data_IF_939722796508
#
_entry.id   IF_939722796508
#
_cell.length_a   1.000
_cell.length_b   1.000
_cell.length_c   1.000
_cell.angle_alpha   90.00
_cell.angle_beta   90.00
_cell.angle_gamma   90.00
#
_symmetry.space_group_name_H-M   'P 1'
#
loop_
_entity.id
_entity.type
_entity.pdbx_description
1 polymer ?
#
# COMPACT_ATOMS: atom_id res chain seq x y z
N UNK A 1 -78.89 10.70 -10.02
CA UNK A 1 -78.99 12.15 -9.44
C UNK A 1 -77.47 12.47 -9.54
N UNK A 2 -77.06 12.88 -10.74
CA UNK A 2 -77.86 14.87 -10.12
C UNK A 2 -76.89 15.16 -9.28
N UNK A 3 -75.34 16.41 -9.44
CA UNK A 3 -75.61 17.53 -9.68
C UNK A 3 -74.31 17.66 -9.92
N UNK A 4 -73.60 18.29 -11.28
CA UNK A 4 -73.28 19.26 -11.64
C UNK A 4 -73.38 20.84 -10.94
N UNK A 5 -72.28 21.64 -11.07
CA UNK A 5 -72.10 22.85 -11.63
C UNK A 5 -70.79 23.41 -11.10
N UNK A 6 -69.98 23.58 -12.21
CA UNK A 6 -69.98 24.90 -12.91
C UNK A 6 -69.37 26.40 -12.60
N UNK A 7 -68.58 26.91 -12.77
CA UNK A 7 -68.09 28.22 -13.13
C UNK A 7 -67.13 29.06 -12.76
N UNK A 8 -66.24 29.47 -13.85
CA UNK A 8 -66.24 31.04 -14.18
C UNK A 8 -65.12 31.33 -13.77
N UNK A 9 -64.58 31.79 -14.95
CA UNK A 9 -62.94 32.34 -14.99
C UNK A 9 -63.28 34.23 -14.72
N UNK A 10 -61.41 34.21 -13.99
CA UNK A 10 -61.71 35.48 -14.43
C UNK A 10 -60.43 36.26 -14.86
N UNK A 11 -60.38 36.98 -15.94
CA UNK A 11 -59.09 37.70 -16.67
C UNK A 11 -58.84 38.48 -15.14
N UNK A 12 -57.25 39.04 -15.51
CA UNK A 12 -57.03 40.04 -14.80
C UNK A 12 -55.46 40.71 -14.87
N UNK A 13 -55.58 41.32 -15.86
CA UNK A 13 -54.73 41.73 -16.44
C UNK A 13 -53.59 42.91 -15.81
N UNK A 14 -52.45 43.04 -15.16
CA UNK A 14 -51.73 44.04 -14.70
C UNK A 14 -49.88 43.74 -15.01
N UNK A 15 -49.29 43.78 -15.46
CA UNK A 15 -48.47 44.77 -15.96
C UNK A 15 -46.86 45.01 -14.52
N UNK A 16 -45.99 44.41 -15.37
CA UNK A 16 -44.51 45.01 -14.74
C UNK A 16 -44.22 45.23 -13.39
N UNK A 17 -43.38 44.49 -13.23
CA UNK A 17 -42.14 44.69 -12.13
C UNK A 17 -40.53 43.46 -12.29
N UNK A 18 -39.91 44.32 -13.22
CA UNK A 18 -38.81 43.50 -13.47
C UNK A 18 -37.94 43.61 -12.43
N UNK A 19 -38.18 42.32 -11.50
CA UNK A 19 -36.77 41.75 -10.43
C UNK A 19 -35.58 41.33 -11.05
N UNK A 20 -34.30 41.80 -11.39
CA UNK A 20 -33.25 40.75 -11.13
C UNK A 20 -32.79 40.75 -10.40
N UNK A 21 -32.99 39.10 -10.01
CA UNK A 21 -32.30 38.56 -9.27
C UNK A 21 -30.77 38.16 -9.57
N UNK A 22 -29.41 38.83 -8.90
CA UNK A 22 -28.50 38.71 -9.83
C UNK A 22 -28.04 37.68 -8.27
N UNK A 23 -28.38 36.48 -9.00
CA UNK A 23 -27.67 35.12 -8.15
C UNK A 23 -26.25 35.80 -8.58
N UNK A 24 -25.62 35.90 -7.17
CA UNK A 24 -23.83 35.93 -6.41
C UNK A 24 -23.50 34.83 -6.34
N UNK A 25 -22.68 34.12 -7.31
CA UNK A 25 -22.27 33.21 -7.07
C UNK A 25 -20.92 33.29 -6.47
N UNK A 26 -21.64 32.75 -4.88
CA UNK A 26 -20.16 33.08 -3.51
C UNK A 26 -19.40 31.78 -4.47
N UNK A 27 -18.34 32.38 -4.52
CA UNK A 27 -17.27 31.82 -4.85
C UNK A 27 -16.66 31.10 -3.45
N UNK A 28 -17.03 30.02 -3.48
CA UNK A 28 -15.82 29.35 -2.07
C UNK A 28 -14.49 29.34 -2.49
N UNK A 29 -14.19 30.11 -1.76
CA UNK A 29 -12.48 30.43 -1.57
C UNK A 29 -11.91 29.10 -1.04
N UNK A 30 -12.33 28.05 -1.95
CA UNK A 30 -11.08 27.26 -1.30
C UNK A 30 -9.91 27.76 -0.36
N UNK A 31 -10.00 27.70 0.47
CA UNK A 31 -8.24 28.16 1.47
C UNK A 31 -7.63 27.02 0.79
N UNK A 32 -6.48 27.41 0.07
CA UNK A 32 -5.38 26.40 -0.04
C UNK A 32 -5.11 26.26 1.28
N UNK A 33 -5.32 25.12 1.76
CA UNK A 33 -4.35 24.59 3.02
C UNK A 33 -2.53 24.21 2.23
N UNK A 34 -1.55 24.57 2.15
CA UNK A 34 -0.46 24.36 2.15
C UNK A 34 0.11 22.97 2.43
N UNK A 35 -0.25 22.04 1.55
CA UNK A 35 0.09 21.27 1.37
C UNK A 35 1.77 21.11 1.09
N UNK A 36 2.39 21.88 0.97
CA UNK A 36 3.86 22.10 1.18
C UNK A 36 4.52 20.61 1.53
N UNK A 37 3.99 20.28 2.25
CA UNK A 37 4.95 18.77 3.13
C UNK A 37 4.74 17.38 2.18
N UNK A 38 3.22 17.26 1.44
CA UNK A 38 2.93 16.18 0.72
C UNK A 38 3.80 15.83 -0.64
N UNK A 39 3.67 17.10 -1.00
CA UNK A 39 4.37 17.42 -2.73
C UNK A 39 5.59 16.60 -2.78
N UNK A 40 6.36 16.22 -1.74
CA UNK A 40 7.60 15.31 -1.99
C UNK A 40 7.15 14.13 -2.48
N UNK A 41 6.28 13.58 -2.13
CA UNK A 41 5.66 12.23 -2.89
C UNK A 41 4.63 12.51 -3.44
N UNK A 42 4.67 13.60 -4.32
CA UNK A 42 4.02 13.51 -5.75
C UNK A 42 4.49 12.32 -6.72
N UNK A 43 3.71 12.00 -7.43
CA UNK A 43 3.83 10.54 -8.32
C UNK A 43 4.58 11.03 -9.36
N UNK A 44 4.63 12.30 -9.98
CA UNK A 44 5.76 12.97 -10.95
C UNK A 44 7.42 13.11 -10.11
N UNK A 45 7.38 13.34 -9.15
CA UNK A 45 8.64 13.44 -8.35
C UNK A 45 9.22 12.45 -7.93
N UNK A 46 8.43 11.60 -7.92
CA UNK A 46 9.03 9.98 -7.38
C UNK A 46 9.49 9.26 -8.48
N UNK A 47 8.50 9.30 -9.74
CA UNK A 47 8.88 8.88 -11.23
C UNK A 47 10.37 9.91 -12.17
N UNK A 48 10.05 10.98 -11.71
CA UNK A 48 11.74 11.72 -11.90
C UNK A 48 13.06 10.88 -11.29
N UNK A 49 12.79 11.11 -10.02
CA UNK A 49 13.89 10.63 -9.23
C UNK A 49 14.24 9.08 -9.90
N UNK A 50 13.06 8.29 -10.20
CA UNK A 50 13.58 6.41 -10.68
C UNK A 50 14.32 6.94 -11.82
N UNK A 51 13.99 7.88 -12.93
CA UNK A 51 14.20 8.15 -14.37
C UNK A 51 15.76 8.89 -14.41
N UNK A 52 15.65 9.43 -13.35
CA UNK A 52 17.21 10.14 -12.78
C UNK A 52 17.89 8.56 -12.59
N UNK A 53 18.02 7.91 -11.83
CA UNK A 53 18.78 6.74 -11.00
C UNK A 53 18.92 5.83 -12.13
N UNK A 54 17.84 5.88 -13.11
CA UNK A 54 17.88 4.66 -13.56
C UNK A 54 19.07 5.18 -15.17
N UNK A 55 19.11 6.09 -15.29
CA UNK A 55 19.90 7.04 -16.41
C UNK A 55 21.37 6.91 -16.01
N UNK A 56 21.70 7.49 -14.09
CA UNK A 56 23.15 7.19 -13.78
C UNK A 56 23.30 6.13 -14.00
N UNK A 57 22.44 4.76 -13.70
CA UNK A 57 22.89 3.48 -13.69
C UNK A 57 23.15 3.15 -15.06
N UNK A 58 22.41 2.88 -16.16
CA UNK A 58 22.53 3.41 -17.37
C UNK A 58 23.55 3.67 -17.66
N UNK A 59 23.79 4.78 -17.65
CA UNK A 59 25.40 5.51 -17.89
C UNK A 59 26.43 4.56 -16.95
N UNK A 60 26.63 4.17 -15.87
CA UNK A 60 27.76 3.88 -15.81
C UNK A 60 27.61 2.09 -15.86
N UNK A 61 26.88 1.74 -15.73
CA UNK A 61 26.39 0.13 -17.01
C UNK A 61 27.13 0.26 -18.12
N UNK A 62 26.99 1.19 -19.11
CA UNK A 62 27.41 1.23 -20.51
C UNK A 62 28.78 1.69 -20.31
N UNK A 63 29.29 2.40 -19.84
CA UNK A 63 30.83 2.71 -18.95
C UNK A 63 31.81 1.39 -18.48
N UNK A 64 30.98 0.85 -17.92
CA UNK A 64 31.56 -0.28 -17.31
C UNK A 64 32.55 -1.30 -17.99
N UNK A 65 33.68 -1.90 -17.73
CA UNK A 65 34.09 -2.54 -18.33
C UNK A 65 33.81 -4.32 -18.04
N UNK A 66 33.62 -4.78 -19.69
CA UNK A 66 32.68 -6.25 -19.92
C UNK A 66 32.89 -7.53 -18.99
N UNK A 67 34.13 -7.42 -18.33
CA UNK A 67 34.33 -8.51 -17.28
C UNK A 67 33.74 -7.86 -15.99
N UNK A 68 33.29 -6.41 -15.39
CA UNK A 68 32.42 -6.67 -14.34
C UNK A 68 30.84 -6.74 -14.48
N UNK A 69 30.62 -6.47 -16.30
CA UNK A 69 29.41 -6.12 -16.40
C UNK A 69 29.13 -7.85 -16.28
N UNK A 70 29.68 -8.60 -17.30
CA UNK A 70 29.71 -10.22 -17.13
C UNK A 70 29.15 -11.27 -15.89
N UNK A 71 30.67 -10.81 -14.85
CA UNK A 71 30.81 -11.18 -13.64
C UNK A 71 29.76 -10.81 -12.70
N UNK A 72 29.77 -9.42 -12.46
CA UNK A 72 28.96 -8.82 -11.16
C UNK A 72 27.48 -9.06 -11.59
N UNK A 73 27.37 -8.08 -13.07
CA UNK A 73 25.83 -8.11 -13.26
C UNK A 73 25.08 -9.49 -14.09
N UNK A 74 25.74 -10.06 -14.52
CA UNK A 74 25.09 -10.80 -14.75
C UNK A 74 24.97 -11.87 -14.20
N UNK A 75 25.95 -12.83 -13.67
CA UNK A 75 25.58 -13.36 -12.84
C UNK A 75 24.90 -13.94 -11.23
N UNK A 76 25.19 -12.49 -10.99
CA UNK A 76 24.99 -12.38 -9.29
C UNK A 76 23.65 -11.61 -9.62
N UNK A 77 23.41 -10.10 -10.18
CA UNK A 77 22.11 -9.71 -9.86
C UNK A 77 21.35 -9.99 -11.23
N UNK A 78 21.62 -10.53 -12.00
CA UNK A 78 20.32 -10.71 -13.04
C UNK A 78 20.03 -11.90 -12.61
N UNK A 79 20.32 -13.33 -12.57
CA UNK A 79 20.02 -14.70 -12.81
C UNK A 79 20.14 -15.26 -11.04
N UNK A 80 20.74 -14.66 -10.06
CA UNK A 80 20.33 -14.76 -8.97
C UNK A 80 19.21 -14.13 -8.45
N UNK A 81 19.10 -12.43 -8.29
CA UNK A 81 18.18 -11.66 -8.17
C UNK A 81 16.71 -11.89 -8.36
N UNK A 82 16.77 -11.23 -9.85
CA UNK A 82 15.67 -10.90 -10.50
C UNK A 82 15.10 -12.51 -11.06
N UNK A 83 15.05 -13.37 -10.94
CA UNK A 83 14.35 -15.02 -10.59
C UNK A 83 13.66 -14.92 -9.64
N UNK A 84 14.25 -14.49 -8.26
CA UNK A 84 14.36 -14.63 -6.93
C UNK A 84 12.90 -13.54 -7.08
N UNK A 85 13.28 -12.28 -7.18
CA UNK A 85 12.03 -11.29 -7.15
C UNK A 85 11.14 -11.84 -7.86
N UNK A 86 11.07 -12.41 -9.06
CA UNK A 86 10.43 -12.77 -10.07
C UNK A 86 9.19 -14.11 -9.21
N UNK A 87 10.54 -14.42 -9.46
CA UNK A 87 9.40 -16.03 -8.11
C UNK A 87 8.38 -15.70 -7.11
N UNK A 88 8.96 -14.77 -6.36
CA UNK A 88 8.30 -14.25 -5.35
C UNK A 88 7.01 -13.10 -5.01
N UNK A 89 7.11 -12.64 -6.40
CA UNK A 89 6.09 -11.88 -6.67
C UNK A 89 5.34 -12.40 -7.43
N UNK A 90 5.93 -13.08 -8.61
CA UNK A 90 4.80 -14.32 -9.24
C UNK A 90 3.64 -15.02 -8.24
N UNK A 91 4.44 -15.66 -7.64
CA UNK A 91 4.21 -16.87 -6.62
C UNK A 91 2.63 -15.82 -5.47
N UNK A 92 3.23 -14.64 -4.97
CA UNK A 92 2.75 -14.05 -4.17
C UNK A 92 1.36 -13.38 -4.45
N UNK A 93 1.32 -13.40 -6.14
CA UNK A 93 0.37 -12.89 -6.79
C UNK A 93 -0.83 -14.17 -7.53
N UNK A 94 -0.24 -15.05 -7.41
CA UNK A 94 -0.99 -16.34 -8.03
C UNK A 94 -1.81 -17.10 -6.55
N UNK A 95 -0.67 -17.03 -5.37
CA UNK A 95 -1.43 -17.40 -4.20
C UNK A 95 -2.45 -16.15 -3.73
N UNK A 96 -2.53 -15.64 -3.68
CA UNK A 96 -3.56 -14.26 -3.16
C UNK A 96 -4.60 -14.20 -4.39
N UNK A 97 -4.60 -14.71 -5.81
CA UNK A 97 -5.45 -14.74 -6.72
C UNK A 97 -6.32 -15.97 -6.57
N UNK A 98 -5.45 -17.43 -6.60
CA UNK A 98 -6.43 -18.15 -6.65
C UNK A 98 -6.58 -18.50 -4.95
N UNK A 99 -6.18 -18.27 -3.79
CA UNK A 99 -6.95 -18.51 -2.12
C UNK A 99 -7.99 -17.11 -2.48
N UNK A 100 -8.06 -16.26 -2.85
CA UNK A 100 -9.15 -15.43 -3.02
C UNK A 100 -10.62 -16.05 -4.07
N UNK A 101 -9.85 -16.53 -4.77
CA UNK A 101 -11.00 -17.53 -6.02
C UNK A 101 -11.51 -18.77 -5.48
N UNK A 102 -10.48 -19.55 -4.46
CA UNK A 102 -11.07 -20.54 -4.27
C UNK A 102 -11.38 -21.61 -2.37
N UNK A 103 -11.12 -20.18 -1.55
CA UNK A 103 -11.02 -19.87 -0.17
C UNK A 103 -11.20 -18.92 -0.05
N UNK A 104 -12.62 -18.76 1.12
CA UNK A 104 -12.90 -17.86 1.65
C UNK A 104 -11.97 -17.10 2.52
N UNK A 105 -10.86 -16.21 2.17
CA UNK A 105 -9.72 -15.76 2.91
C UNK A 105 -10.41 -14.66 3.99
N UNK A 106 -10.45 -14.02 3.51
CA UNK A 106 -11.59 -12.98 4.49
C UNK A 106 -12.27 -13.52 5.83
N UNK A 107 -12.85 -14.39 5.33
CA UNK A 107 -13.58 -15.09 6.32
C UNK A 107 -12.78 -15.85 7.61
N UNK A 108 -11.88 -16.37 6.75
CA UNK A 108 -11.01 -16.93 7.79
C UNK A 108 -9.95 -16.43 8.50
N UNK A 109 -9.45 -15.11 7.93
CA UNK A 109 -8.35 -14.45 8.38
C UNK A 109 -9.57 -13.31 9.60
N UNK A 110 -10.81 -12.90 9.49
CA UNK A 110 -11.81 -12.68 10.49
C UNK A 110 -11.53 -13.28 11.78
N UNK A 111 -11.85 -14.98 11.54
CA UNK A 111 -11.95 -15.92 12.16
C UNK A 111 -10.65 -16.00 13.25
N UNK A 112 -9.69 -15.89 12.56
CA UNK A 112 -8.52 -16.65 13.22
C UNK A 112 -7.29 -15.36 13.14
N UNK A 113 -7.92 -14.24 13.88
CA UNK A 113 -6.77 -13.28 13.55
C UNK A 113 -5.72 -13.61 14.85
N UNK A 114 -5.66 -13.91 15.62
CA UNK A 114 -4.39 -14.20 16.34
C UNK A 114 -3.40 -15.22 15.76
N UNK A 115 -3.98 -16.28 14.88
CA UNK A 115 -3.12 -17.19 14.09
C UNK A 115 -2.30 -16.69 12.63
N UNK A 116 -3.61 -15.30 12.64
CA UNK A 116 -2.68 -14.64 11.49
C UNK A 116 -1.88 -13.76 11.98
N UNK A 117 -1.82 -13.27 13.26
CA UNK A 117 -0.66 -12.35 13.42
C UNK A 117 0.56 -13.22 14.16
N UNK A 118 0.60 -14.73 14.23
CA UNK A 118 1.41 -15.46 14.71
C UNK A 118 2.32 -15.71 13.27
N UNK A 119 1.35 -16.29 12.35
CA UNK A 119 1.76 -16.00 10.92
C UNK A 119 2.72 -14.71 10.78
N UNK A 120 1.87 -13.83 10.36
CA UNK A 120 3.01 -12.61 10.23
C UNK A 120 4.45 -12.32 10.87
N UNK A 121 4.25 -12.85 11.81
CA UNK A 121 5.74 -12.82 12.91
C UNK A 121 6.64 -14.19 12.20
N UNK A 122 5.38 -15.18 12.37
CA UNK A 122 6.73 -16.49 11.46
C UNK A 122 7.06 -15.88 10.40
N UNK A 123 7.06 -15.17 9.36
CA UNK A 123 6.97 -15.19 7.69
C UNK A 123 8.40 -13.83 8.08
N UNK A 124 7.19 -12.81 9.03
CA UNK A 124 8.23 -11.64 9.21
C UNK A 124 9.81 -12.29 9.62
N UNK A 125 9.69 -13.70 10.28
CA UNK A 125 11.73 -13.80 11.00
C UNK A 125 12.37 -14.13 9.71
N UNK A 126 11.74 -14.61 8.35
CA UNK A 126 12.60 -14.81 6.96
C UNK A 126 13.08 -13.30 6.90
N UNK A 127 14.64 -13.37 6.22
CA UNK A 127 15.51 -12.37 6.46
C UNK A 127 14.86 -12.04 4.67
N UNK A 128 14.42 -12.23 4.04
CA UNK A 128 13.53 -11.93 2.36
C UNK A 128 12.31 -10.85 3.03
N UNK A 129 12.55 -10.05 1.76
CA UNK A 129 11.12 -8.92 1.47
C UNK A 129 10.42 -9.80 1.09
N UNK A 130 10.21 -11.08 -0.41
CA UNK A 130 9.67 -11.85 -0.88
C UNK A 130 8.28 -11.92 0.06
N UNK A 131 8.46 -12.38 0.73
CA UNK A 131 7.33 -13.32 1.84
C UNK A 131 6.31 -11.63 2.41
N UNK A 132 6.86 -10.93 2.57
CA UNK A 132 6.60 -9.82 2.89
C UNK A 132 5.34 -9.04 2.36
N UNK A 133 5.77 -9.24 0.76
CA UNK A 133 4.60 -8.96 -0.35
C UNK A 133 3.39 -9.65 -0.03
N UNK A 134 3.32 -11.03 0.19
CA UNK A 134 1.42 -11.23 0.45
C UNK A 134 1.06 -10.11 1.44
N UNK A 135 1.94 -9.53 2.70
CA UNK A 135 0.60 -9.01 3.80
C UNK A 135 0.26 -7.68 2.93
N UNK A 136 1.24 -7.36 2.35
CA UNK A 136 1.27 -5.96 1.61
C UNK A 136 -0.20 -5.93 0.57
N UNK A 137 -0.05 -6.85 -0.09
CA UNK A 137 -0.81 -7.44 -1.48
C UNK A 137 -2.26 -7.68 -0.89
N UNK A 138 -2.12 -8.52 0.33
CA UNK A 138 -3.67 -8.44 0.99
C UNK A 138 -4.55 -7.40 2.17
N UNK A 139 -3.09 -6.98 2.04
CA UNK A 139 -3.75 -5.27 2.97
C UNK A 139 -4.44 -4.34 1.87
N UNK A 140 -4.06 -4.04 0.85
CA UNK A 140 -3.79 -3.32 -0.51
C UNK A 140 -5.02 -4.01 -0.81
N UNK A 141 -5.84 -5.19 -0.90
CA UNK A 141 -6.48 -5.41 -1.22
C UNK A 141 -8.27 -5.18 -0.14
N UNK A 142 -7.53 -4.49 0.86
CA UNK A 142 -8.42 -4.62 2.35
C UNK A 142 -9.26 -6.05 3.31
N UNK A 143 -8.44 -7.17 2.45
CA UNK A 143 -8.82 -7.86 3.39
C UNK A 143 -7.75 -8.01 4.74
N UNK A 144 -6.35 -8.09 4.95
CA UNK A 144 -5.91 -7.52 5.53
C UNK A 144 -5.93 -6.41 6.97
N UNK A 145 -6.10 -6.43 8.10
CA UNK A 145 -5.72 -4.80 8.68
C UNK A 145 -4.70 -4.35 9.18
N UNK A 146 -4.77 -3.13 9.39
CA UNK A 146 -3.69 -2.36 8.82
C UNK A 146 -2.19 -2.92 10.15
N UNK A 147 -2.87 -3.48 11.08
CA UNK A 147 -2.11 -3.61 12.40
C UNK A 147 -1.50 -5.04 12.30
N UNK A 148 -1.95 -6.09 11.44
CA UNK A 148 -1.08 -7.35 11.09
C UNK A 148 -0.04 -7.06 10.52
N UNK A 149 0.00 -5.61 8.78
CA UNK A 149 0.85 -5.86 8.06
C UNK A 149 1.97 -4.86 9.16
N UNK A 150 1.69 -4.14 9.97
CA UNK A 150 2.68 -3.33 10.65
C UNK A 150 3.18 -4.86 11.60
N UNK A 151 2.77 -5.36 12.35
CA UNK A 151 3.72 -6.06 13.03
C UNK A 151 4.29 -7.20 12.43
N UNK A 152 4.42 -7.70 10.80
CA UNK A 152 4.77 -8.12 9.77
C UNK A 152 6.28 -7.78 9.51
N UNK A 153 5.81 -5.88 9.21
CA UNK A 153 7.10 -5.02 8.94
C UNK A 153 7.49 -4.37 10.28
N UNK A 154 7.42 -4.66 11.46
CA UNK A 154 8.38 -4.38 12.77
C UNK A 154 9.74 -6.31 12.82
N UNK A 155 8.21 -6.88 12.76
CA UNK A 155 9.64 -8.29 12.50
C UNK A 155 10.34 -8.47 11.27
N UNK A 156 10.33 -7.98 10.16
CA UNK A 156 10.95 -8.33 9.02
C UNK A 156 12.24 -7.18 8.83
N UNK A 157 12.89 -7.79 8.67
CA UNK A 157 14.54 -7.11 8.46
C UNK A 157 15.14 -6.57 6.86
N UNK A 158 14.61 -7.74 6.22
CA UNK A 158 14.43 -8.26 5.01
C UNK A 158 16.61 -8.11 4.96
N UNK A 159 17.07 -7.89 4.02
CA UNK A 159 18.22 -8.33 3.07
C UNK A 159 18.84 -7.34 4.42
N UNK A 160 18.46 -6.09 5.33
CA UNK A 160 19.58 -5.15 6.07
C UNK A 160 20.18 -6.12 7.04
N UNK A 161 19.35 -7.09 6.84
CA UNK A 161 19.82 -7.88 9.01
C UNK A 161 21.27 -9.01 7.86
N UNK A 162 21.30 -9.05 7.15
CA UNK A 162 22.51 -10.38 6.66
C UNK A 162 23.95 -9.77 6.92
N UNK A 163 24.18 -8.21 6.78
CA UNK A 163 25.71 -8.00 7.36
C UNK A 163 25.60 -8.03 8.96
N UNK A 164 24.34 -7.90 9.55
CA UNK A 164 24.67 -8.33 10.88
C UNK A 164 24.34 -9.98 11.50
N UNK A 165 23.96 -10.71 10.33
CA UNK A 165 24.30 -12.12 10.64
C UNK A 165 25.52 -12.44 10.65
N UNK A 166 26.40 -12.04 9.10
CA UNK A 166 27.71 -12.12 8.87
C UNK A 166 28.83 -11.62 10.00
N UNK A 167 28.26 -10.67 11.03
CA UNK A 167 29.37 -10.10 11.77
C UNK A 167 29.28 -11.24 12.98
N UNK A 168 27.45 -11.35 13.59
CA UNK A 168 27.60 -11.68 14.69
C UNK A 168 26.33 -12.44 15.24
N UNK A 169 26.21 -13.89 14.96
CA UNK A 169 24.86 -14.62 14.92
C UNK A 169 24.01 -14.33 16.15
N UNK A 170 24.84 -13.49 17.30
CA UNK A 170 24.24 -14.06 18.99
C UNK A 170 23.86 -12.28 18.76
N UNK A 171 24.14 -11.51 18.06
CA UNK A 171 23.76 -9.64 17.77
C UNK A 171 22.25 -9.77 16.70
N UNK A 172 22.49 -10.71 16.27
CA UNK A 172 21.45 -10.92 15.09
C UNK A 172 20.31 -11.45 15.83
N UNK A 173 20.62 -12.91 16.32
CA UNK A 173 19.70 -12.93 16.83
C UNK A 173 18.50 -12.39 17.98
N UNK A 174 19.63 -11.38 18.87
CA UNK A 174 19.13 -10.82 19.98
C UNK A 174 18.11 -9.71 19.36
N UNK A 175 18.61 -8.80 18.16
CA UNK A 175 17.60 -8.10 17.73
C UNK A 175 16.26 -8.53 16.74
N UNK A 176 16.50 -10.11 16.35
CA UNK A 176 15.55 -10.66 16.22
C UNK A 176 14.30 -11.13 17.25
N UNK A 177 14.91 -11.21 18.33
CA UNK A 177 13.95 -11.87 18.75
C UNK A 177 13.17 -10.15 19.67
N UNK A 178 14.23 -9.25 20.01
CA UNK A 178 13.06 -7.76 20.08
C UNK A 178 12.19 -7.35 19.22
N UNK A 179 12.69 -7.66 17.95
CA UNK A 179 11.61 -7.09 16.90
C UNK A 179 10.27 -8.09 17.21
N UNK A 180 10.71 -9.71 17.22
CA UNK A 180 9.48 -10.24 17.88
C UNK A 180 8.73 -10.00 18.76
N UNK A 181 9.61 -9.66 19.66
CA UNK A 181 8.57 -9.18 21.03
C UNK A 181 7.77 -8.20 20.57
N UNK A 182 8.35 -7.24 20.24
CA UNK A 182 7.74 -5.52 19.89
C UNK A 182 6.33 -6.04 18.93
N UNK A 183 6.59 -6.81 17.78
CA UNK A 183 5.58 -7.11 17.08
C UNK A 183 4.42 -8.03 17.71
N UNK A 184 4.67 -8.67 18.41
CA UNK A 184 3.42 -9.62 19.05
C UNK A 184 2.82 -8.66 20.15
N UNK A 185 3.56 -7.46 20.72
CA UNK A 185 3.13 -7.05 22.11
C UNK A 185 2.33 -5.76 21.21
N UNK A 186 2.33 -5.34 19.89
CA UNK A 186 1.69 -3.88 19.45
C UNK A 186 0.53 -5.14 18.70
N UNK A 187 1.07 -6.00 17.90
CA UNK A 187 -0.15 -7.05 17.35
C UNK A 187 -1.32 -7.21 18.58
N UNK A 188 -0.70 -7.91 19.90
CA UNK A 188 -1.77 -8.12 20.33
C UNK A 188 -2.68 -6.98 21.24
N UNK A 189 -1.92 -5.54 21.43
CA UNK A 189 -2.68 -4.43 21.78
C UNK A 189 -3.79 -4.35 21.07
N UNK A 190 -3.30 -4.01 19.62
CA UNK A 190 -4.05 -3.49 18.72
C UNK A 190 -5.14 -4.98 18.71
N UNK A 191 -5.21 -5.77 18.71
CA UNK A 191 -6.21 -6.82 18.92
C UNK A 191 -7.10 -6.81 20.13
N UNK A 192 -6.83 -6.44 21.33
CA UNK A 192 -7.20 -5.56 22.11
C UNK A 192 -8.45 -4.60 22.30
N UNK A 193 -7.55 -3.82 21.53
CA UNK A 193 -8.28 -2.34 21.65
C UNK A 193 -9.05 -2.23 20.47
N UNK A 194 -9.15 -2.75 19.13
CA UNK A 194 -10.02 -2.61 18.19
C UNK A 194 -11.09 -4.02 18.22
#
# INVERSE_FOLDING_TARGET
MEHTHDGQAHEGLSKDARQEHHHSHDAHVHNGHNDATINILNEKSINIAFAIISIITLFFTATANEHFIKEHIWKHVIKKHLLSIFLWTFGTLMVCQFGMQYLDIEHWISNNMVLVILLAVAIGVIPESGPHLVFVTLFAQGILPFYVLLVNSIVQDGHSALPLLAESKMSFAKAKLINIAAGLIIGFACLILL
#
